data_IF_189751362370
#
_entry.id   IF_189751362370
#
_cell.length_a   1.000
_cell.length_b   1.000
_cell.length_c   1.000
_cell.angle_alpha   90.00
_cell.angle_beta   90.00
_cell.angle_gamma   90.00
#
_symmetry.space_group_name_H-M   'P 1'
#
loop_
_entity.id
_entity.type
_entity.pdbx_description
1 polymer ?
#
# COMPACT_ATOMS: atom_id res chain seq x y z
N UNK A 1 -3.66 -20.46 -25.34
CA UNK A 1 -5.25 -21.04 -25.06
C UNK A 1 -5.79 -19.78 -24.82
N UNK A 2 -7.13 -19.54 -24.88
CA UNK A 2 -7.92 -18.59 -24.44
C UNK A 2 -8.31 -19.19 -22.92
N UNK A 3 -9.22 -18.74 -21.66
CA UNK A 3 -9.74 -19.18 -21.15
C UNK A 3 -10.63 -17.94 -20.08
N UNK A 4 -11.75 -18.38 -20.25
CA UNK A 4 -12.82 -17.22 -19.38
C UNK A 4 -12.42 -18.02 -18.14
N UNK A 5 -12.77 -16.76 -17.64
CA UNK A 5 -12.51 -16.85 -16.00
C UNK A 5 -13.08 -15.37 -15.06
N UNK A 6 -13.21 -14.98 -14.13
CA UNK A 6 -13.86 -14.21 -13.24
C UNK A 6 -12.92 -14.01 -11.39
N UNK A 7 -12.08 -13.48 -11.57
CA UNK A 7 -11.23 -13.25 -10.52
C UNK A 7 -12.30 -12.90 -9.29
N UNK A 8 -13.32 -12.04 -9.24
CA UNK A 8 -13.57 -11.36 -8.39
C UNK A 8 -15.30 -12.13 -8.27
N UNK A 9 -15.24 -13.26 -8.66
CA UNK A 9 -16.07 -13.97 -8.30
C UNK A 9 -15.33 -15.82 -8.09
N UNK A 10 -14.44 -15.55 -8.33
CA UNK A 10 -13.57 -16.81 -7.90
C UNK A 10 -14.04 -17.74 -9.25
N UNK A 11 -14.40 -17.58 -10.15
CA UNK A 11 -14.60 -18.76 -11.26
C UNK A 11 -13.78 -19.23 -12.10
N UNK A 12 -13.42 -20.48 -12.22
CA UNK A 12 -12.76 -20.95 -13.36
C UNK A 12 -10.84 -21.05 -13.18
N UNK A 13 -10.78 -20.37 -11.26
CA UNK A 13 -9.32 -20.35 -11.13
C UNK A 13 -8.80 -21.18 -10.81
N UNK A 14 -9.12 -22.64 -10.95
CA UNK A 14 -8.57 -23.85 -10.67
C UNK A 14 -7.98 -24.24 -11.97
N UNK A 15 -8.75 -23.62 -12.89
CA UNK A 15 -8.82 -24.42 -14.75
C UNK A 15 -7.38 -24.04 -15.26
N UNK A 16 -7.50 -22.61 -14.70
CA UNK A 16 -6.58 -21.32 -14.63
C UNK A 16 -5.39 -21.37 -14.69
N UNK A 17 -4.98 -22.05 -13.21
CA UNK A 17 -3.68 -22.58 -12.68
C UNK A 17 -3.65 -23.97 -12.85
N UNK A 18 -4.44 -24.92 -13.82
CA UNK A 18 -4.23 -26.18 -14.20
C UNK A 18 -3.13 -25.76 -15.86
N UNK A 19 -3.91 -24.76 -16.35
CA UNK A 19 -3.52 -24.16 -17.56
C UNK A 19 -2.24 -24.07 -17.91
N UNK A 20 -2.06 -22.93 -16.53
CA UNK A 20 -0.57 -22.87 -16.25
C UNK A 20 0.54 -23.51 -16.00
N UNK A 21 0.58 -24.55 -15.07
CA UNK A 21 1.15 -25.67 -14.58
C UNK A 21 1.59 -26.26 -16.13
N UNK A 22 0.99 -26.33 -17.09
CA UNK A 22 1.55 -27.13 -18.23
C UNK A 22 2.15 -26.32 -18.84
N UNK A 23 2.78 -24.99 -19.45
CA UNK A 23 3.42 -24.29 -19.49
C UNK A 23 4.68 -24.24 -18.79
N UNK A 24 4.60 -23.97 -17.29
CA UNK A 24 5.56 -23.85 -16.51
C UNK A 24 6.72 -25.58 -16.17
N UNK A 25 8.46 -24.43 -16.25
CA UNK A 25 9.08 -24.97 -16.44
C UNK A 25 9.52 -26.00 -15.04
N UNK A 26 9.84 -27.08 -15.31
CA UNK A 26 10.31 -27.61 -14.17
C UNK A 26 11.70 -27.05 -13.46
N UNK A 27 11.46 -26.44 -12.09
CA UNK A 27 12.49 -26.34 -11.16
C UNK A 27 12.71 -26.67 -9.38
N UNK A 28 13.49 -26.50 -9.28
CA UNK A 28 13.29 -26.26 -7.38
C UNK A 28 12.59 -25.14 -7.27
N UNK A 29 11.96 -24.85 -6.59
CA UNK A 29 11.41 -24.10 -5.40
C UNK A 29 12.73 -22.99 -5.40
N UNK A 30 12.34 -21.82 -5.61
CA UNK A 30 13.23 -20.64 -5.62
C UNK A 30 13.18 -19.98 -4.58
N UNK A 31 12.16 -19.82 -3.77
CA UNK A 31 11.83 -19.68 -2.71
C UNK A 31 11.35 -20.18 -1.35
N UNK A 32 10.92 -19.80 -0.14
CA UNK A 32 10.82 -20.96 1.21
C UNK A 32 8.82 -20.59 0.77
N UNK A 33 8.64 -22.14 0.94
CA UNK A 33 7.03 -22.19 1.30
C UNK A 33 6.48 -21.25 1.78
N UNK A 34 6.81 -20.54 3.42
CA UNK A 34 6.16 -19.95 3.72
C UNK A 34 6.39 -18.80 3.46
N UNK A 35 6.96 -18.05 2.22
CA UNK A 35 7.31 -16.74 2.18
C UNK A 35 6.51 -16.35 0.85
N UNK A 36 4.83 -15.62 1.10
CA UNK A 36 4.12 -15.41 0.58
C UNK A 36 4.48 -14.38 -0.15
N UNK A 37 5.38 -13.20 0.00
CA UNK A 37 6.04 -12.18 -0.95
C UNK A 37 7.23 -11.74 -0.15
N UNK A 38 7.68 -11.47 -0.93
CA UNK A 38 9.05 -10.40 -1.25
C UNK A 38 9.43 -9.11 -1.12
N UNK A 39 7.93 -8.63 -0.54
CA UNK A 39 8.24 -7.33 -0.74
C UNK A 39 7.93 -6.52 1.00
N UNK A 40 8.70 -5.32 0.81
CA UNK A 40 9.16 -5.26 2.25
C UNK A 40 7.55 -4.68 3.12
N UNK A 41 7.87 -5.10 4.47
CA UNK A 41 6.52 -4.74 5.28
C UNK A 41 6.16 -2.85 5.20
N UNK A 42 7.35 -1.88 4.29
CA UNK A 42 7.11 -0.78 4.42
C UNK A 42 6.38 -0.39 3.09
N UNK A 43 6.32 -0.94 2.37
CA UNK A 43 5.98 -1.59 0.89
C UNK A 43 4.09 -1.27 1.38
N UNK A 44 3.65 -2.70 1.96
CA UNK A 44 2.51 -2.78 2.62
C UNK A 44 1.84 -1.69 3.18
N UNK A 45 2.57 -1.14 4.22
CA UNK A 45 1.71 -0.35 4.40
C UNK A 45 1.50 1.10 3.87
N UNK A 46 2.24 1.44 2.96
CA UNK A 46 1.91 2.62 1.86
C UNK A 46 0.95 2.07 1.24
N UNK A 47 1.00 1.07 0.65
CA UNK A 47 -0.32 0.38 -0.23
C UNK A 47 -1.40 0.59 0.70
N UNK A 48 -1.58 -0.08 1.57
CA UNK A 48 -2.76 -0.19 2.08
C UNK A 48 -3.48 1.52 2.85
N UNK A 49 -2.50 2.15 2.69
CA UNK A 49 -2.56 3.77 2.98
C UNK A 49 -3.54 4.07 2.09
N UNK A 50 -2.73 4.04 0.55
CA UNK A 50 -2.78 4.64 -0.49
C UNK A 50 -4.21 3.98 -1.15
N UNK A 51 -4.42 2.62 -1.29
CA UNK A 51 -5.65 1.90 -1.19
C UNK A 51 -6.72 2.92 -0.55
N UNK A 52 -6.67 3.15 0.88
CA UNK A 52 -7.62 4.26 1.21
C UNK A 52 -7.94 5.80 0.91
N UNK A 53 -6.95 5.89 0.59
CA UNK A 53 -6.93 7.10 -0.41
C UNK A 53 -7.79 7.18 -1.79
N UNK A 54 -7.61 6.06 -2.18
CA UNK A 54 -8.16 5.95 -3.73
C UNK A 54 -9.48 5.46 -3.16
N UNK A 55 -9.68 4.84 -2.59
CA UNK A 55 -11.63 4.29 -1.99
C UNK A 55 -12.25 6.08 -1.73
N UNK A 56 -11.43 6.95 -0.77
CA UNK A 56 -11.86 7.97 -0.23
C UNK A 56 -12.08 9.28 -0.68
N UNK A 57 -11.41 9.60 -2.36
CA UNK A 57 -10.87 10.13 -2.92
C UNK A 57 -11.36 10.13 -4.32
N UNK A 58 -11.59 10.83 -5.10
CA UNK A 58 -12.24 11.12 -6.41
C UNK A 58 -11.17 11.90 -7.18
N UNK A 59 -11.61 11.62 -8.90
CA UNK A 59 -11.06 12.15 -9.71
C UNK A 59 -9.58 12.08 -9.98
N UNK A 60 -8.31 12.72 -10.29
CA UNK A 60 -7.21 12.64 -10.85
C UNK A 60 -6.27 12.12 -8.86
N UNK A 61 -6.77 12.37 -7.83
CA UNK A 61 -6.22 12.58 -6.91
C UNK A 61 -5.53 11.64 -6.10
N UNK A 62 -6.58 10.27 -6.23
CA UNK A 62 -5.83 9.11 -6.10
C UNK A 62 -4.78 8.52 -6.84
N UNK A 63 -4.56 9.19 -7.67
CA UNK A 63 -3.54 8.73 -8.77
C UNK A 63 -2.25 9.87 -8.82
N UNK A 64 -2.29 11.04 -8.13
CA UNK A 64 -1.37 12.03 -7.71
C UNK A 64 -1.00 12.05 -6.00
N UNK A 65 -1.47 10.92 -5.45
CA UNK A 65 -0.98 11.05 -4.03
C UNK A 65 0.28 10.04 -4.21
N UNK A 66 1.31 10.00 -3.72
CA UNK A 66 2.48 8.75 -2.94
C UNK A 66 2.05 8.92 -1.25
N UNK A 67 2.63 7.77 -1.11
CA UNK A 67 2.73 7.81 0.59
C UNK A 67 4.12 6.81 0.89
N UNK A 68 4.61 7.98 1.70
CA UNK A 68 6.25 7.31 2.03
C UNK A 68 6.27 6.68 3.55
N UNK A 69 6.64 5.85 3.83
CA UNK A 69 6.66 5.33 5.63
C UNK A 69 8.01 5.71 5.71
N UNK A 70 8.30 6.72 6.78
CA UNK A 70 9.16 7.27 7.74
C UNK A 70 10.11 6.31 8.62
N UNK A 71 9.49 5.97 9.48
CA UNK A 71 9.31 5.06 10.65
C UNK A 71 8.23 3.82 10.86
N UNK A 72 8.97 2.76 11.17
CA UNK A 72 8.21 1.56 11.27
C UNK A 72 8.61 0.75 13.58
N UNK A 73 8.42 1.25 14.05
CA UNK A 73 9.18 0.89 15.61
C UNK A 73 8.21 0.28 16.40
N UNK A 74 8.53 -0.15 17.23
CA UNK A 74 7.80 -1.16 18.53
C UNK A 74 7.61 0.03 19.41
N UNK A 75 6.25 0.17 20.07
CA UNK A 75 6.06 1.26 21.29
C UNK A 75 6.96 0.64 22.55
N UNK A 76 7.94 1.85 23.09
CA UNK A 76 8.96 1.91 24.09
C UNK A 76 8.02 1.16 25.48
N UNK A 77 6.93 1.52 25.37
CA UNK A 77 6.39 0.52 27.01
C UNK A 77 5.69 -0.74 26.56
N UNK A 78 5.18 -1.22 25.29
CA UNK A 78 3.92 -2.28 24.46
C UNK A 78 5.02 -2.73 23.41
N UNK A 79 5.90 -3.76 23.49
CA UNK A 79 6.09 -4.23 22.16
C UNK A 79 4.77 -5.10 21.15
N UNK A 80 4.09 -4.94 21.83
CA UNK A 80 2.97 -5.49 20.91
C UNK A 80 1.85 -4.31 20.32
N UNK A 81 2.33 -3.21 20.45
CA UNK A 81 1.96 -1.62 19.94
C UNK A 81 3.83 -1.37 18.38
N UNK A 82 2.89 -1.56 17.25
CA UNK A 82 3.75 -1.03 16.36
C UNK A 82 3.28 1.12 16.43
N UNK A 83 4.28 1.84 16.52
CA UNK A 83 4.05 3.27 16.07
C UNK A 83 5.18 3.26 14.68
N UNK A 84 3.55 3.61 13.42
CA UNK A 84 3.84 3.92 12.38
C UNK A 84 4.04 5.47 11.61
N UNK A 85 4.89 6.41 11.24
CA UNK A 85 4.61 7.12 10.59
C UNK A 85 4.97 7.42 9.34
N UNK A 86 4.07 8.24 8.46
CA UNK A 86 3.90 8.33 7.16
C UNK A 86 3.62 9.28 6.73
N UNK A 87 3.92 9.64 5.46
CA UNK A 87 3.72 10.64 4.95
C UNK A 87 2.89 10.90 3.98
N UNK A 88 1.98 11.64 3.29
CA UNK A 88 0.84 11.39 2.47
C UNK A 88 1.81 12.68 1.62
N UNK A 89 2.59 12.79 0.22
CA UNK A 89 2.70 13.55 -0.90
C UNK A 89 1.69 13.87 -1.67
N UNK A 90 1.72 14.91 -1.74
CA UNK A 90 0.53 15.35 -3.22
C UNK A 90 1.31 16.68 -3.88
N UNK A 91 0.28 16.65 -5.26
CA UNK A 91 0.92 17.95 -6.47
C UNK A 91 0.52 18.87 -6.09
N UNK A 92 -0.48 19.59 -5.47
CA UNK A 92 -1.39 20.92 -4.66
C UNK A 92 -2.15 20.97 -3.72
N UNK A 93 -1.92 22.23 -3.58
CA UNK A 93 -2.38 22.93 -2.11
C UNK A 93 -3.89 22.78 -1.86
N UNK A 94 -4.39 22.26 -3.39
CA UNK A 94 -6.16 22.24 -3.15
C UNK A 94 -5.94 20.60 -3.30
N UNK A 95 -5.54 19.80 -3.64
CA UNK A 95 -5.10 18.21 -3.46
C UNK A 95 -4.98 17.85 -1.52
N UNK A 96 -4.14 18.67 -1.01
CA UNK A 96 -4.04 18.63 0.26
C UNK A 96 -4.69 18.87 1.32
N UNK A 97 -5.51 20.14 0.87
CA UNK A 97 -7.00 20.21 1.15
C UNK A 97 -8.17 19.07 1.44
N UNK A 98 -8.40 18.56 0.32
CA UNK A 98 -9.21 17.51 0.16
C UNK A 98 -8.55 16.08 1.13
N UNK A 99 -7.26 15.68 0.95
CA UNK A 99 -7.16 14.68 1.86
C UNK A 99 -7.46 14.84 3.30
N UNK A 100 -7.28 16.19 3.70
CA UNK A 100 -6.88 16.34 5.09
C UNK A 100 -8.57 16.76 5.23
N UNK A 101 -9.61 17.15 4.43
CA UNK A 101 -10.81 17.72 4.96
C UNK A 101 -11.34 18.38 5.87
N UNK A 102 -12.59 18.78 5.56
CA UNK A 102 -12.78 19.70 6.80
C UNK A 102 -12.64 19.33 8.07
N UNK A 103 -11.77 20.45 9.43
CA UNK A 103 -11.36 19.84 10.63
C UNK A 103 -10.43 18.83 10.64
N UNK A 104 -10.11 18.13 9.54
CA UNK A 104 -9.01 16.67 9.52
C UNK A 104 -10.14 15.77 9.66
N UNK A 105 -11.06 15.64 9.23
CA UNK A 105 -12.24 14.26 9.12
C UNK A 105 -11.92 13.43 7.91
N UNK A 106 -11.10 13.99 6.61
CA UNK A 106 -11.03 13.02 5.67
C UNK A 106 -9.75 11.90 6.51
N UNK A 107 -8.61 12.95 6.64
CA UNK A 107 -7.33 11.97 7.67
C UNK A 107 -7.53 11.39 8.04
N UNK A 108 -8.43 11.83 9.24
CA UNK A 108 -8.85 10.90 10.27
C UNK A 108 -9.39 9.44 9.65
N UNK A 109 -10.42 9.67 9.20
CA UNK A 109 -11.13 8.46 7.91
C UNK A 109 -10.20 7.20 7.45
N UNK A 110 -9.23 8.26 6.79
CA UNK A 110 -8.74 7.43 5.83
C UNK A 110 -7.31 6.27 6.64
N UNK A 111 -6.96 6.88 8.43
CA UNK A 111 -5.80 6.80 9.11
C UNK A 111 -6.56 5.56 9.65
N UNK A 112 -8.01 5.36 10.00
CA UNK A 112 -8.75 4.81 10.86
C UNK A 112 -8.88 3.12 10.07
N UNK A 113 -9.42 3.39 8.30
CA UNK A 113 -9.42 2.53 7.76
C UNK A 113 -7.99 1.92 7.62
N UNK A 114 -7.15 2.21 7.60
CA UNK A 114 -5.66 1.91 6.99
C UNK A 114 -5.36 1.41 8.71
N UNK A 115 -5.17 1.49 9.31
CA UNK A 115 -4.97 1.63 11.04
C UNK A 115 -5.74 -0.10 11.39
N UNK A 116 -7.17 0.19 10.84
CA UNK A 116 -7.95 -1.68 11.15
C UNK A 116 -7.42 -2.72 10.70
N UNK A 117 -6.78 -2.41 9.10
CA UNK A 117 -6.21 -3.65 8.21
C UNK A 117 -4.89 -3.75 8.54
N UNK A 118 -4.51 -2.91 9.03
CA UNK A 118 -2.94 -2.90 9.67
C UNK A 118 -2.81 -4.50 10.85
N UNK A 119 -3.60 -3.78 11.88
CA UNK A 119 -3.89 -4.36 12.91
C UNK A 119 -4.57 -5.82 12.48
N UNK A 120 -4.87 -5.82 11.53
CA UNK A 120 -5.85 -7.30 11.08
C UNK A 120 -4.53 -8.26 10.54
N UNK A 121 -3.49 -7.34 9.23
CA UNK A 121 -2.88 -7.73 8.74
C UNK A 121 -1.46 -8.65 9.89
N UNK A 122 -1.25 -7.79 10.55
CA UNK A 122 0.00 -7.92 11.37
C UNK A 122 -0.16 -8.45 12.84
N UNK A 123 -1.31 -8.54 13.68
CA UNK A 123 -1.77 -9.62 14.35
C UNK A 123 -1.20 -8.52 15.93
N UNK A 124 -1.01 -7.16 15.49
CA UNK A 124 -0.34 -6.31 16.64
C UNK A 124 -1.52 -4.69 16.74
N UNK A 125 -1.27 -4.02 17.86
CA UNK A 125 -2.11 -2.85 17.84
C UNK A 125 -1.11 -1.86 16.83
N UNK A 126 -1.57 -0.85 16.28
CA UNK A 126 -1.06 -0.06 15.61
C UNK A 126 -1.51 1.16 15.86
N UNK A 127 -0.65 2.28 16.00
CA UNK A 127 -0.39 3.46 16.23
C UNK A 127 0.22 4.26 14.80
N UNK A 128 -0.93 4.85 13.83
CA UNK A 128 -0.66 5.02 12.80
C UNK A 128 -0.44 6.90 12.76
N UNK A 129 0.26 7.57 12.61
CA UNK A 129 0.63 8.75 11.99
C UNK A 129 0.44 9.39 10.86
N UNK A 130 -0.32 10.47 10.53
CA UNK A 130 -0.27 10.61 9.06
C UNK A 130 0.16 12.37 9.09
N UNK A 131 0.88 12.43 8.37
CA UNK A 131 1.04 14.13 7.54
C UNK A 131 0.73 14.23 6.09
N UNK A 132 0.49 15.19 5.79
CA UNK A 132 0.10 15.32 4.58
C UNK A 132 1.25 16.69 3.99
N UNK A 133 1.63 16.11 2.73
CA UNK A 133 2.80 17.43 2.52
C UNK A 133 2.47 17.70 1.10
N UNK A 134 2.57 18.75 0.60
CA UNK A 134 2.40 19.21 -0.82
C UNK A 134 4.09 19.34 -1.36
N UNK A 135 4.11 18.58 -2.75
CA UNK A 135 5.46 17.86 -3.00
C UNK A 135 5.12 18.16 -4.86
N UNK A 136 5.02 19.56 -5.52
CA UNK A 136 4.67 19.73 -6.45
C UNK A 136 5.60 18.79 -7.77
N UNK A 137 5.56 17.80 -8.39
CA UNK A 137 5.95 17.31 -9.35
C UNK A 137 6.90 16.25 -8.74
N UNK A 138 6.29 15.52 -7.74
CA UNK A 138 6.95 14.39 -7.40
C UNK A 138 6.95 12.96 -7.93
N UNK A 139 6.25 12.92 -9.12
CA UNK A 139 6.79 12.20 -10.02
C UNK A 139 7.71 12.23 -10.69
N UNK A 140 8.74 13.38 -11.23
CA UNK A 140 9.93 13.59 -11.94
C UNK A 140 11.34 13.17 -10.57
N UNK A 141 10.51 13.46 -9.21
CA UNK A 141 11.18 13.35 -8.11
C UNK A 141 12.31 12.09 -8.33
N UNK A 142 13.58 11.90 -8.80
CA UNK A 142 14.01 10.23 -8.48
C UNK A 142 14.30 9.98 -7.24
N UNK A 143 14.67 10.64 -6.50
CA UNK A 143 15.15 10.11 -5.28
C UNK A 143 13.48 9.52 -4.39
N UNK A 144 12.56 10.94 -4.82
CA UNK A 144 11.06 10.66 -3.67
C UNK A 144 11.08 9.46 -4.50
N UNK A 145 11.08 9.01 -6.32
CA UNK A 145 10.39 7.74 -6.53
C UNK A 145 10.95 6.34 -6.41
N UNK A 146 12.53 6.84 -5.90
CA UNK A 146 13.10 5.57 -4.89
C UNK A 146 12.80 5.53 -3.78
N UNK A 147 12.57 6.15 -3.29
CA UNK A 147 11.57 6.12 -1.62
C UNK A 147 10.58 5.52 -1.87
N UNK A 148 9.65 5.46 -2.70
CA UNK A 148 8.52 5.31 -2.75
C UNK A 148 8.45 3.69 -3.31
N UNK A 149 9.32 3.35 -3.71
CA UNK A 149 9.64 1.68 -4.25
C UNK A 149 9.30 1.99 -5.76
N UNK A 150 8.94 2.99 -6.14
CA UNK A 150 8.64 2.87 -8.19
C UNK A 150 9.83 3.32 -9.21
N UNK A 151 11.36 2.61 -8.54
CA UNK A 151 12.31 1.99 -9.59
C UNK A 151 11.85 0.62 -10.05
N UNK A 152 12.06 0.27 -11.31
CA UNK A 152 12.28 -1.04 -11.64
C UNK A 152 13.23 -1.56 -11.60
N UNK A 153 12.91 -2.53 -10.93
CA UNK A 153 13.82 -4.13 -10.58
C UNK A 153 14.82 -4.09 -11.94
N UNK A 154 15.80 -3.68 -11.95
CA UNK A 154 16.93 -3.93 -13.44
C UNK A 154 16.94 -5.48 -13.55
#
# INVERSE_FOLDING_TARGET
>A
EIIPMSAVKGENLDRFVQVIKKYLPESPPLFPEDQITDLPLRFYVAEIIREKIFHNTKQELPYSAAVEVESIEEGQKNKNLLIINAVIYVEKENHKGIIIGRKGQMLKKIGQQARQELEDLLGKKVHLNLWVKVRPRWKEDIRLLKMLGYQYVS
#
